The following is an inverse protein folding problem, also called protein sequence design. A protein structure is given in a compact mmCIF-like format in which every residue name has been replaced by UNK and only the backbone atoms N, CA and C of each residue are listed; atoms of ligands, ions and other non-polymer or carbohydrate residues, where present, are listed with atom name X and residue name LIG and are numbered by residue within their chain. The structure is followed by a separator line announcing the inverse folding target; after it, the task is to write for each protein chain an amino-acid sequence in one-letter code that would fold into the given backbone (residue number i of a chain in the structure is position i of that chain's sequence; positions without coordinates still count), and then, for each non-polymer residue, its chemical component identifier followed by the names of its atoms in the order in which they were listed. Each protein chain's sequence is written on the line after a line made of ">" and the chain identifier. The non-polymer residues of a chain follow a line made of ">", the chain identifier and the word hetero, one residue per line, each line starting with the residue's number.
data_IF_057838103141
#
_entry.id   IF_057838103141
#
_cell.length_a   1.000
_cell.length_b   1.000
_cell.length_c   1.000
_cell.angle_alpha   90.00
_cell.angle_beta   90.00
_cell.angle_gamma   90.00
#
_symmetry.space_group_name_H-M   'P 1'
#
loop_
_entity.id
_entity.type
_entity.pdbx_description
1 polymer ?
#
# COMPACT_ATOMS: atom_id res chain seq x y z
N UNK A 1 -25.23 3.49 6.57
CA UNK A 1 -24.37 4.04 7.62
C UNK A 1 -23.11 3.80 7.45
N UNK A 2 -22.49 4.70 6.73
CA UNK A 2 -20.35 4.40 6.64
C UNK A 2 -20.22 3.30 8.06
N UNK A 3 -20.39 3.75 8.88
CA UNK A 3 -19.77 3.06 10.31
C UNK A 3 -20.15 1.87 10.73
N UNK A 4 -21.51 0.83 9.60
CA UNK A 4 -22.10 0.05 9.91
C UNK A 4 -21.45 -1.10 9.58
N UNK A 5 -20.70 -0.72 7.96
CA UNK A 5 -20.30 -1.17 6.47
C UNK A 5 -19.27 -2.26 8.03
N UNK A 6 -19.28 -3.87 7.65
CA UNK A 6 -18.44 -4.61 8.22
C UNK A 6 -17.78 -5.00 6.16
N UNK A 7 -16.44 -4.78 7.07
CA UNK A 7 -15.33 -5.18 5.68
C UNK A 7 -14.80 -6.91 5.91
N UNK A 8 -14.29 -7.47 4.65
CA UNK A 8 -14.05 -9.00 4.69
C UNK A 8 -13.03 -8.83 4.46
N UNK A 9 -11.85 -7.64 5.62
CA UNK A 9 -10.62 -7.91 6.07
C UNK A 9 -10.36 -9.10 6.97
N UNK A 10 -8.81 -9.72 7.00
CA UNK A 10 -8.10 -10.51 8.27
C UNK A 10 -7.08 -9.96 8.46
N UNK A 11 -6.11 -10.06 9.27
CA UNK A 11 -4.99 -10.05 9.83
C UNK A 11 -4.95 -11.43 10.50
N UNK A 12 -3.21 -11.85 9.74
CA UNK A 12 -2.75 -12.93 10.33
C UNK A 12 -1.54 -12.20 11.57
N UNK A 13 -1.74 -12.77 12.64
CA UNK A 13 -1.04 -12.55 13.64
C UNK A 13 -0.59 -13.80 14.61
N UNK A 14 0.90 -13.70 15.05
CA UNK A 14 1.70 -14.21 15.35
C UNK A 14 2.70 -13.54 16.66
N UNK A 15 2.45 -14.64 17.88
CA UNK A 15 3.17 -13.91 19.22
C UNK A 15 2.77 -12.38 18.81
N UNK A 16 1.66 -11.50 18.53
CA UNK A 16 1.53 -10.33 18.96
C UNK A 16 1.89 -9.08 17.80
N UNK A 17 2.57 -10.13 16.61
CA UNK A 17 3.62 -9.72 15.49
C UNK A 17 2.54 -9.65 14.22
N UNK A 18 1.65 -8.69 13.70
CA UNK A 18 1.21 -8.90 12.33
C UNK A 18 2.24 -9.39 11.33
N UNK A 19 2.00 -10.96 11.04
CA UNK A 19 2.84 -11.63 9.76
C UNK A 19 1.80 -11.59 8.15
N UNK A 20 0.73 -11.19 8.22
CA UNK A 20 0.10 -10.81 6.57
C UNK A 20 -1.15 -10.28 7.14
N UNK A 21 -1.90 -9.37 6.20
CA UNK A 21 -2.79 -8.79 6.02
C UNK A 21 -3.54 -8.49 4.71
N UNK A 22 -4.62 -8.70 4.68
CA UNK A 22 -5.66 -9.30 3.20
C UNK A 22 -6.88 -9.15 3.35
N UNK A 23 -8.19 -9.54 2.27
CA UNK A 23 -9.19 -9.41 2.75
C UNK A 23 -9.57 -9.47 1.23
N UNK A 24 -10.68 -10.02 0.85
CA UNK A 24 -11.76 -10.24 -0.32
C UNK A 24 -11.66 -8.68 -1.46
N UNK A 25 -11.33 -8.87 -2.20
CA UNK A 25 -11.30 -7.34 -2.98
C UNK A 25 -13.03 -7.20 -3.73
N UNK A 26 -12.92 -5.47 -3.62
CA UNK A 26 -14.22 -5.33 -4.02
C UNK A 26 -13.92 -5.18 -5.57
N UNK A 27 -14.98 -6.36 -6.30
CA UNK A 27 -15.05 -6.52 -7.50
C UNK A 27 -15.92 -5.79 -8.60
N UNK A 28 -16.75 -5.66 -7.68
CA UNK A 28 -18.22 -4.78 -8.05
C UNK A 28 -17.59 -3.49 -8.34
N UNK A 29 -18.09 -2.70 -9.98
CA UNK A 29 -18.26 -1.78 -10.10
C UNK A 29 -18.95 -0.65 -9.73
N UNK A 30 -19.90 -0.94 -9.35
CA UNK A 30 -21.03 -0.41 -8.91
C UNK A 30 -20.31 -0.06 -6.95
N UNK A 31 -20.28 -0.81 -6.30
CA UNK A 31 -19.69 -0.96 -5.14
C UNK A 31 -18.55 -0.11 -5.20
N UNK A 32 -17.43 -0.13 -5.83
CA UNK A 32 -16.61 0.64 -6.17
C UNK A 32 -16.58 1.99 -5.99
N UNK A 33 -17.06 2.50 -6.84
CA UNK A 33 -17.77 3.70 -7.08
C UNK A 33 -18.49 4.60 -5.58
N UNK A 34 -19.17 3.87 -5.19
CA UNK A 34 -19.78 3.98 -3.94
C UNK A 34 -18.89 4.16 -2.48
N UNK A 35 -17.57 2.60 -2.29
CA UNK A 35 -16.81 2.92 -1.57
C UNK A 35 -15.78 4.36 -2.20
N UNK A 36 -15.51 4.71 -3.24
CA UNK A 36 -14.70 6.10 -3.12
C UNK A 36 -15.64 7.23 -2.91
N UNK A 37 -16.82 7.28 -2.94
CA UNK A 37 -17.91 8.48 -2.33
C UNK A 37 -18.21 8.12 -1.35
N UNK A 38 -18.03 7.34 -0.66
CA UNK A 38 -17.72 6.87 1.42
C UNK A 38 -16.48 7.72 1.84
N UNK A 39 -15.65 7.40 0.71
CA UNK A 39 -14.39 7.93 1.21
C UNK A 39 -13.91 9.32 1.25
N UNK A 40 -14.93 10.27 0.86
CA UNK A 40 -14.97 11.38 -0.10
C UNK A 40 -14.55 11.95 -1.58
N UNK A 41 -14.40 10.83 -2.47
CA UNK A 41 -13.75 11.27 -3.66
C UNK A 41 -15.50 11.22 -4.54
N UNK A 42 -15.14 12.17 -5.64
CA UNK A 42 -16.32 12.41 -6.78
C UNK A 42 -15.94 10.36 -7.26
N UNK A 43 -17.60 10.31 -7.61
CA UNK A 43 -17.57 8.98 -8.35
C UNK A 43 -16.57 8.83 -9.75
N UNK A 44 -16.68 10.24 -10.46
CA UNK A 44 -15.25 10.13 -11.47
C UNK A 44 -13.95 9.73 -11.52
N UNK A 45 -13.60 10.17 -10.43
CA UNK A 45 -12.38 9.44 -9.89
C UNK A 45 -11.99 7.98 -10.04
N UNK A 46 -13.26 7.18 -10.33
CA UNK A 46 -12.45 5.78 -10.16
C UNK A 46 -12.58 5.44 -12.04
N UNK A 47 -13.74 6.08 -12.64
CA UNK A 47 -13.04 6.33 -14.00
C UNK A 47 -11.74 7.10 -14.47
N UNK A 48 -11.39 8.06 -13.63
CA UNK A 48 -10.66 8.89 -14.86
C UNK A 48 -9.32 8.30 -14.08
N UNK A 49 -8.92 7.82 -12.84
CA UNK A 49 -7.51 7.37 -11.86
C UNK A 49 -7.47 5.64 -12.56
N UNK A 50 -8.23 4.99 -12.43
CA UNK A 50 -8.21 3.58 -12.37
C UNK A 50 -9.26 3.27 -13.66
N UNK A 51 -8.81 3.73 -15.07
CA UNK A 51 -10.11 3.44 -15.73
C UNK A 51 -9.51 1.96 -16.65
N UNK A 52 -8.36 1.50 -16.49
CA UNK A 52 -8.45 0.30 -16.78
C UNK A 52 -8.96 -0.84 -16.14
N UNK A 53 -8.99 -0.75 -14.29
CA UNK A 53 -9.30 -1.60 -13.69
C UNK A 53 -10.85 -1.64 -13.58
N UNK A 54 -11.41 -0.19 -13.43
CA UNK A 54 -12.94 -0.02 -13.51
C UNK A 54 -14.06 -1.02 -14.67
N UNK A 55 -12.62 -1.15 -16.28
CA UNK A 55 -13.28 -1.26 -17.40
C UNK A 55 -13.13 -2.56 -17.27
N UNK A 56 -11.94 -3.49 -16.61
CA UNK A 56 -11.74 -4.58 -16.37
C UNK A 56 -13.08 -5.50 -16.02
N UNK A 57 -13.32 -4.47 -14.67
CA UNK A 57 -14.13 -5.16 -13.77
C UNK A 57 -15.54 -4.89 -14.32
N UNK A 58 -16.25 -4.19 -15.22
CA UNK A 58 -17.71 -4.00 -15.99
C UNK A 58 -17.64 -5.28 -16.77
N UNK A 59 -16.57 -5.99 -17.52
CA UNK A 59 -16.46 -7.31 -18.26
C UNK A 59 -16.72 -8.37 -17.49
N UNK A 60 -16.53 -7.98 -15.72
CA UNK A 60 -17.25 -9.56 -15.33
C UNK A 60 -15.87 -9.87 -14.40
N UNK A 61 -15.16 -9.49 -12.89
CA UNK A 61 -13.92 -10.31 -12.73
C UNK A 61 -14.69 -10.91 -11.25
N UNK A 62 -13.89 -12.67 -11.28
CA UNK A 62 -14.84 -13.42 -10.15
C UNK A 62 -14.28 -13.16 -9.06
N UNK A 63 -15.13 -13.94 -8.06
CA UNK A 63 -14.80 -13.31 -6.49
C UNK A 63 -13.33 -13.50 -6.07
N UNK A 64 -12.98 -12.72 -6.12
CA UNK A 64 -11.17 -12.89 -5.29
C UNK A 64 -10.89 -12.21 -4.53
N UNK A 65 -9.34 -13.04 -3.57
CA UNK A 65 -9.38 -12.51 -2.02
C UNK A 65 -7.75 -12.41 -2.23
N UNK A 66 -6.69 -11.38 -1.80
CA UNK A 66 -5.58 -12.11 -1.41
C UNK A 66 -4.51 -11.34 -0.38
N UNK A 67 -3.42 -11.84 0.03
CA UNK A 67 -3.21 -11.85 1.10
C UNK A 67 -1.50 -11.33 1.01
N UNK A 68 -0.90 -10.28 1.64
CA UNK A 68 0.50 -9.76 1.90
C UNK A 68 1.03 -10.34 2.99
N UNK A 69 2.14 -11.44 2.94
CA UNK A 69 2.87 -11.92 3.81
C UNK A 69 4.08 -11.12 4.05
N UNK A 70 4.54 -10.24 4.93
CA UNK A 70 5.70 -9.51 5.57
C UNK A 70 6.98 -10.48 5.77
N UNK A 71 7.94 -10.94 4.95
CA UNK A 71 8.26 -12.04 4.90
C UNK A 71 9.76 -11.59 5.77
N UNK A 72 9.72 -10.16 6.20
CA UNK A 72 10.65 -9.87 7.45
C UNK A 72 10.38 -10.06 8.78
N UNK A 73 9.01 -10.11 8.82
CA UNK A 73 7.99 -10.04 10.17
C UNK A 73 8.18 -11.53 9.94
N UNK A 74 7.94 -12.71 9.17
CA UNK A 74 8.08 -14.30 9.55
C UNK A 74 9.62 -14.42 9.88
N UNK A 75 10.55 -13.80 9.31
CA UNK A 75 11.85 -14.04 9.43
C UNK A 75 12.52 -13.54 10.74
N UNK A 76 11.46 -12.66 11.71
CA UNK A 76 11.48 -12.14 13.06
C UNK A 76 10.85 -13.22 13.98
N UNK A 77 10.00 -13.75 13.50
CA UNK A 77 9.76 -14.53 14.15
C UNK A 77 10.37 -16.04 14.48
N UNK A 78 10.65 -16.50 13.41
CA UNK A 78 11.48 -17.74 13.43
C UNK A 78 12.71 -17.49 13.66
N UNK A 79 13.30 -16.07 13.86
CA UNK A 79 14.92 -16.29 14.67
C UNK A 79 14.30 -15.24 15.77
N UNK A 80 13.16 -15.08 16.66
CA UNK A 80 12.89 -14.94 17.91
C UNK A 80 14.12 -13.54 18.11
N UNK A 81 13.61 -12.44 16.83
CA UNK A 81 14.43 -11.14 16.70
C UNK A 81 13.31 -10.09 16.90
N UNK A 82 13.70 -9.50 17.66
CA UNK A 82 12.45 -8.42 18.07
C UNK A 82 12.64 -6.76 17.05
N UNK A 83 13.70 -6.82 16.16
CA UNK A 83 14.28 -5.75 15.39
C UNK A 83 14.37 -5.89 14.24
N UNK A 84 13.85 -5.67 13.56
CA UNK A 84 13.17 -5.76 11.86
C UNK A 84 14.75 -5.26 11.40
N UNK A 85 15.11 -4.14 11.59
CA UNK A 85 16.57 -4.08 10.69
C UNK A 85 17.49 -5.17 10.64
N UNK A 86 17.80 -6.21 11.97
CA UNK A 86 18.33 -7.56 11.51
C UNK A 86 17.67 -8.45 10.75
N UNK A 87 16.89 -7.58 9.95
CA UNK A 87 16.36 -9.16 8.74
C UNK A 87 16.33 -8.37 7.68
N UNK A 88 17.13 -7.27 7.46
CA UNK A 88 17.12 -6.60 6.48
C UNK A 88 18.52 -6.41 6.10
N UNK A 89 18.96 -6.88 4.81
CA UNK A 89 20.43 -6.57 4.40
C UNK A 89 21.05 -5.12 4.56
N UNK A 90 20.11 -4.18 3.80
CA UNK A 90 20.46 -2.66 3.82
C UNK A 90 19.65 -1.68 4.78
N UNK A 91 19.45 -2.27 6.16
CA UNK A 91 18.42 -0.82 6.78
C UNK A 91 18.47 0.34 6.76
N UNK A 92 17.15 1.18 6.47
CA UNK A 92 17.42 2.51 6.85
C UNK A 92 17.55 3.21 8.66
N UNK A 93 18.13 3.75 8.66
CA UNK A 93 17.96 4.71 9.91
C UNK A 93 16.49 5.10 10.38
N UNK A 94 16.54 4.99 12.01
CA UNK A 94 15.16 5.50 12.41
C UNK A 94 14.59 7.06 11.65
N UNK A 95 15.87 7.95 11.54
CA UNK A 95 15.19 8.90 10.48
C UNK A 95 14.67 8.87 9.00
N UNK A 96 14.59 7.72 8.45
CA UNK A 96 14.90 7.09 7.06
C UNK A 96 15.98 7.89 6.28
N UNK A 97 17.45 7.60 6.79
CA UNK A 97 18.29 8.38 6.03
C UNK A 97 19.44 6.37 5.88
N UNK A 98 19.52 6.26 4.96
CA UNK A 98 20.78 4.91 3.98
C UNK A 98 21.95 5.39 4.62
N UNK A 99 22.47 5.25 5.26
CA UNK A 99 24.18 5.50 5.49
C UNK A 99 25.05 5.28 4.40
N UNK A 100 24.32 4.20 4.13
CA UNK A 100 25.48 3.11 3.58
C UNK A 100 25.43 3.98 1.44
N UNK A 101 24.41 4.52 1.31
CA UNK A 101 23.96 5.03 0.11
C UNK A 101 24.16 6.69 0.21
N UNK A 102 24.46 7.33 1.42
CA UNK A 102 24.02 8.79 1.87
C UNK A 102 23.04 9.12 1.29
N UNK A 103 21.97 9.10 1.74
CA UNK A 103 20.70 9.13 1.47
C UNK A 103 19.79 9.88 2.64
N UNK A 104 18.70 10.66 2.47
CA UNK A 104 18.71 11.80 1.40
C UNK A 104 19.45 12.58 0.64
N UNK A 105 19.33 12.72 -0.02
CA UNK A 105 20.82 13.97 -0.91
C UNK A 105 19.76 14.98 -1.49
N UNK A 106 20.58 16.23 -2.16
CA UNK A 106 20.05 17.28 -2.69
C UNK A 106 20.06 16.86 -4.43
N UNK A 107 18.48 16.78 -4.36
CA UNK A 107 18.41 16.96 -6.23
C UNK A 107 18.85 17.50 -7.50
N UNK A 108 19.88 17.71 -8.36
CA UNK A 108 19.93 18.43 -9.46
C UNK A 108 18.81 19.35 -10.15
N UNK A 109 19.31 20.71 -10.59
CA UNK A 109 18.33 21.62 -10.87
C UNK A 109 18.16 20.61 -12.23
N UNK A 110 18.77 20.10 -13.00
CA UNK A 110 18.12 19.70 -14.12
C UNK A 110 17.31 18.20 -14.11
N UNK A 111 17.72 17.59 -13.27
CA UNK A 111 16.76 16.18 -12.90
C UNK A 111 15.15 16.98 -12.46
N UNK A 112 15.48 18.48 -11.97
CA UNK A 112 13.84 18.95 -11.53
C UNK A 112 13.57 19.66 -12.67
N UNK A 113 14.05 19.87 -13.82
CA UNK A 113 13.34 20.31 -14.91
C UNK A 113 13.34 18.92 -15.81
N UNK A 114 13.74 17.87 -16.20
CA UNK A 114 13.16 17.11 -16.76
C UNK A 114 12.13 16.17 -15.68
N UNK A 115 11.37 16.56 -15.09
CA UNK A 115 10.40 15.73 -14.36
C UNK A 115 9.39 16.99 -14.67
N UNK A 116 9.80 18.02 -14.88
CA UNK A 116 8.73 19.50 -15.09
C UNK A 116 8.21 19.56 -13.35
N UNK A 117 9.12 19.14 -11.87
CA UNK A 117 8.96 19.87 -10.60
C UNK A 117 9.46 21.09 -10.37
N UNK A 118 9.10 21.73 -9.56
CA UNK A 118 10.04 22.88 -8.85
C UNK A 118 10.09 22.78 -7.55
N UNK A 119 10.91 23.08 -6.60
CA UNK A 119 10.96 23.10 -5.55
C UNK A 119 10.29 24.65 -4.98
N UNK A 120 9.27 24.71 -4.30
CA UNK A 120 8.43 25.91 -2.96
C UNK A 120 9.38 26.27 -1.84
N UNK A 121 9.61 27.46 -2.17
CA UNK A 121 10.20 28.00 -0.48
C UNK A 121 9.26 27.74 0.39
#
# INVERSE_FOLDING_TARGET
>A
KPDEILACQYDFVCNGLEMASGGERNYNPVLLKKAFAIAGYDESVVESKFPSLYQAFQYGAPPHAGMAPGIDRILMTLKDEENIREMVAFPLAANGSDALMGCPNEVFEHQLRETHIKVRD
#
